data_IF_799712458503
#
_entry.id   IF_799712458503
#
_cell.length_a   1.000
_cell.length_b   1.000
_cell.length_c   1.000
_cell.angle_alpha   90.00
_cell.angle_beta   90.00
_cell.angle_gamma   90.00
#
_symmetry.space_group_name_H-M   'P 1'
#
loop_
_entity.id
_entity.type
_entity.pdbx_description
1 polymer ?
#
# COMPACT_ATOMS: atom_id res chain seq x y z
N UNK A 1 77.54 11.65 -18.71
CA UNK A 1 76.08 10.23 -19.47
C UNK A 1 75.91 9.31 -18.30
N UNK A 2 74.99 10.24 -17.72
CA UNK A 2 74.10 9.23 -16.40
C UNK A 2 73.22 8.23 -16.70
N UNK A 3 73.22 7.20 -16.31
CA UNK A 3 72.57 6.33 -16.99
C UNK A 3 71.62 6.24 -15.57
N UNK A 4 70.58 6.46 -15.62
CA UNK A 4 69.47 6.19 -14.61
C UNK A 4 69.11 4.74 -14.62
N UNK A 5 69.19 4.17 -13.66
CA UNK A 5 68.65 2.51 -13.37
C UNK A 5 66.98 2.43 -13.47
N UNK A 6 66.63 2.03 -14.17
CA UNK A 6 65.36 1.67 -13.82
C UNK A 6 64.98 0.30 -13.19
N UNK A 7 64.63 1.10 -11.57
CA UNK A 7 64.25 0.03 -10.45
C UNK A 7 62.94 -1.05 -11.38
N UNK A 8 63.01 -1.86 -11.31
CA UNK A 8 62.04 -2.92 -12.02
C UNK A 8 61.12 -3.13 -10.24
N UNK A 9 60.23 -2.92 -10.05
CA UNK A 9 59.32 -3.22 -8.62
C UNK A 9 58.37 -4.27 -9.35
N UNK A 10 59.05 -5.12 -9.87
CA UNK A 10 58.36 -6.66 -10.13
C UNK A 10 57.12 -7.35 -9.25
N UNK A 11 57.37 -7.05 -7.97
CA UNK A 11 56.54 -7.58 -6.93
C UNK A 11 55.49 -6.67 -6.18
N UNK A 12 55.64 -5.46 -6.63
CA UNK A 12 54.38 -4.48 -5.97
C UNK A 12 53.37 -4.58 -6.61
N UNK A 13 53.41 -4.94 -8.04
CA UNK A 13 52.29 -4.56 -9.14
C UNK A 13 51.12 -6.02 -8.76
N UNK A 14 51.40 -6.69 -8.49
CA UNK A 14 50.73 -8.20 -8.47
C UNK A 14 50.02 -7.89 -7.15
N UNK A 15 50.31 -7.61 -5.73
CA UNK A 15 49.53 -7.46 -4.80
C UNK A 15 48.89 -6.14 -5.10
N UNK A 16 48.95 -5.07 -5.74
CA UNK A 16 48.26 -4.11 -6.18
C UNK A 16 46.92 -4.21 -6.46
N UNK A 17 47.55 -4.97 -8.09
CA UNK A 17 46.42 -5.69 -8.39
C UNK A 17 44.97 -6.12 -7.60
N UNK A 18 45.50 -7.57 -7.08
CA UNK A 18 44.73 -8.05 -6.07
C UNK A 18 44.34 -7.07 -5.39
N UNK A 19 44.59 -5.98 -4.73
CA UNK A 19 43.75 -5.07 -3.85
C UNK A 19 42.79 -4.40 -4.20
N UNK A 20 43.27 -3.93 -5.73
CA UNK A 20 42.51 -3.29 -6.66
C UNK A 20 41.30 -4.15 -6.98
N UNK A 21 40.85 -5.20 -6.95
CA UNK A 21 40.28 -6.44 -7.38
C UNK A 21 39.32 -6.60 -6.25
N UNK A 22 40.17 -6.97 -5.08
CA UNK A 22 39.28 -7.02 -3.75
C UNK A 22 38.33 -5.85 -4.02
N UNK A 23 38.50 -4.05 -3.96
CA UNK A 23 38.11 -2.96 -3.63
C UNK A 23 36.68 -3.09 -4.26
N UNK A 24 36.95 -3.33 -5.66
CA UNK A 24 36.34 -3.19 -6.91
C UNK A 24 34.66 -4.46 -6.80
N UNK A 25 35.30 -5.71 -6.19
CA UNK A 25 34.58 -6.39 -6.23
C UNK A 25 33.63 -6.32 -4.86
N UNK A 26 34.30 -5.78 -3.93
CA UNK A 26 33.11 -5.58 -2.84
C UNK A 26 32.68 -4.02 -2.98
N UNK A 27 32.95 -3.24 -3.99
CA UNK A 27 31.76 -2.06 -4.18
C UNK A 27 30.37 -2.76 -5.25
N UNK A 28 30.99 -3.51 -5.78
CA UNK A 28 29.79 -3.98 -6.86
C UNK A 28 29.02 -5.13 -6.33
N UNK A 29 29.52 -5.62 -4.94
CA UNK A 29 28.58 -6.35 -4.13
C UNK A 29 27.37 -5.45 -3.36
N UNK A 30 28.11 -4.67 -2.91
CA UNK A 30 27.43 -3.58 -2.31
C UNK A 30 26.63 -2.41 -2.90
N UNK A 31 26.78 -2.49 -4.49
CA UNK A 31 26.07 -1.83 -5.52
C UNK A 31 24.57 -2.33 -5.40
N UNK A 32 24.95 -4.27 -6.03
CA UNK A 32 23.98 -5.06 -5.98
C UNK A 32 23.08 -5.12 -4.80
N UNK A 33 23.42 -5.29 -3.52
CA UNK A 33 22.66 -5.61 -2.71
C UNK A 33 21.81 -4.17 -2.64
N UNK A 34 22.69 -2.61 -2.65
CA UNK A 34 21.43 -1.69 -2.46
C UNK A 34 20.65 -1.32 -3.96
N UNK A 35 21.08 -2.38 -4.90
CA UNK A 35 19.87 -2.06 -5.64
C UNK A 35 18.45 -3.42 -5.70
N UNK A 36 18.45 -4.42 -5.22
CA UNK A 36 17.92 -5.31 -4.83
C UNK A 36 17.14 -4.74 -3.50
N UNK A 37 17.45 -3.89 -2.44
CA UNK A 37 16.59 -3.57 -1.69
C UNK A 37 15.73 -2.54 -2.02
N UNK A 38 16.51 -1.46 -2.99
CA UNK A 38 15.49 -0.04 -3.83
C UNK A 38 14.63 -1.21 -4.70
N UNK A 39 14.90 -1.90 -5.25
CA UNK A 39 13.80 -2.78 -5.71
C UNK A 39 12.63 -3.23 -4.84
N UNK A 40 12.95 -4.06 -4.07
CA UNK A 40 12.00 -4.29 -3.00
C UNK A 40 11.02 -3.36 -2.43
N UNK A 41 11.46 -2.36 -1.94
CA UNK A 41 11.00 -1.23 -1.40
C UNK A 41 10.18 -0.85 -2.52
N UNK A 42 10.49 -0.62 -3.59
CA UNK A 42 9.42 0.25 -4.71
C UNK A 42 8.46 -0.74 -5.02
N UNK A 43 8.46 -2.00 -4.74
CA UNK A 43 7.19 -3.30 -5.03
C UNK A 43 6.54 -3.12 -3.62
N UNK A 44 7.11 -2.13 -2.41
CA UNK A 44 6.02 -3.02 -1.01
C UNK A 44 5.59 -1.58 -1.06
N UNK A 45 6.30 -0.38 -1.90
CA UNK A 45 5.40 1.13 -1.87
C UNK A 45 3.99 1.24 -2.80
N UNK A 46 4.55 0.23 -4.14
CA UNK A 46 3.55 0.46 -5.22
C UNK A 46 1.88 -0.44 -4.69
N UNK A 47 2.15 -1.79 -3.76
CA UNK A 47 1.43 -2.06 -2.94
C UNK A 47 0.82 -1.09 -1.78
N UNK A 48 1.43 -0.69 -1.07
CA UNK A 48 0.87 0.20 -0.39
C UNK A 48 -0.24 1.72 -1.09
N UNK A 49 0.69 1.82 -1.86
CA UNK A 49 -0.19 2.92 -3.01
C UNK A 49 -1.59 2.23 -4.13
N UNK A 50 -2.12 0.85 -3.83
CA UNK A 50 -2.51 0.28 -4.65
C UNK A 50 -3.56 0.30 -3.42
N UNK A 51 -3.60 -0.14 -2.85
CA UNK A 51 -4.48 0.04 -0.61
C UNK A 51 -4.40 1.01 -0.81
N UNK A 52 -4.26 2.31 -0.77
CA UNK A 52 -4.79 3.49 -0.34
C UNK A 52 -5.47 3.80 -1.58
N UNK A 53 -5.43 3.98 -2.29
CA UNK A 53 -6.69 4.02 -3.68
C UNK A 53 -7.43 3.42 -3.55
N UNK A 54 -7.07 2.27 -2.97
CA UNK A 54 -8.90 1.49 -3.31
C UNK A 54 -9.32 1.65 -1.80
N UNK A 55 -8.96 1.99 -0.55
CA UNK A 55 -9.38 2.34 0.67
C UNK A 55 -9.93 4.02 0.55
N UNK A 56 -9.07 4.64 -0.89
CA UNK A 56 -10.01 5.93 -0.71
C UNK A 56 -11.28 5.58 -1.63
N UNK A 57 -11.27 5.08 -2.62
CA UNK A 57 -12.26 4.24 -4.05
C UNK A 57 -14.03 4.44 -2.86
N UNK A 58 -13.40 3.50 -1.89
CA UNK A 58 -14.54 3.25 -0.78
C UNK A 58 -15.14 4.40 0.29
N UNK A 59 -14.27 5.02 0.52
CA UNK A 59 -14.66 6.66 0.99
C UNK A 59 -15.29 7.39 0.36
N UNK A 60 -14.96 6.91 -0.97
CA UNK A 60 -15.55 8.41 -2.42
C UNK A 60 -17.22 7.75 -2.97
N UNK A 61 -17.27 6.69 -2.39
CA UNK A 61 -18.89 6.17 -2.35
C UNK A 61 -19.51 6.64 -1.41
N UNK A 62 -18.85 6.42 0.20
CA UNK A 62 -19.81 6.95 1.27
C UNK A 62 -19.90 8.62 0.73
N UNK A 63 -19.17 9.35 0.27
CA UNK A 63 -19.17 10.82 -0.02
C UNK A 63 -20.01 10.98 -0.85
N UNK A 64 -20.31 10.01 -2.30
CA UNK A 64 -20.98 10.35 -3.24
C UNK A 64 -22.22 10.28 -2.74
N UNK A 65 -22.92 8.88 -1.85
CA UNK A 65 -23.94 8.32 -1.52
C UNK A 65 -24.45 10.01 -0.34
N UNK A 66 -23.50 10.24 0.34
CA UNK A 66 -23.80 11.55 1.59
C UNK A 66 -24.42 12.71 0.74
N UNK A 67 -24.13 13.22 -0.51
CA UNK A 67 -24.12 13.82 -1.33
C UNK A 67 -25.48 13.53 -2.04
N UNK A 68 -25.61 12.12 -2.57
CA UNK A 68 -27.02 12.12 -3.77
C UNK A 68 -28.22 12.13 -2.71
N UNK A 69 -28.10 11.26 -1.41
CA UNK A 69 -29.62 10.37 -0.18
C UNK A 69 -29.82 11.94 0.23
N UNK A 70 -28.78 13.11 0.70
CA UNK A 70 -29.33 13.57 1.63
C UNK A 70 -28.80 13.24 3.02
N UNK A 71 -28.48 13.43 4.63
CA UNK A 71 -28.31 13.48 5.58
C UNK A 71 -29.37 11.89 5.94
N UNK A 72 -30.35 12.69 6.32
CA UNK A 72 -31.68 11.93 6.82
C UNK A 72 -31.53 10.41 6.10
N UNK A 73 -31.08 10.30 4.89
CA UNK A 73 -31.25 9.05 4.05
C UNK A 73 -30.08 8.31 4.13
N UNK A 74 -29.13 9.26 4.10
CA UNK A 74 -27.64 8.21 4.20
C UNK A 74 -27.36 7.62 5.92
N UNK A 75 -27.72 8.50 6.63
CA UNK A 75 -28.10 7.90 7.86
C UNK A 75 -28.36 6.70 7.90
N UNK A 76 -29.81 7.29 7.59
CA UNK A 76 -30.66 5.70 7.77
C UNK A 76 -30.56 4.03 7.11
N UNK A 77 -29.59 4.39 6.03
CA UNK A 77 -29.20 3.12 5.73
C UNK A 77 -28.08 2.11 6.18
N UNK A 78 -27.37 3.36 7.12
CA UNK A 78 -25.94 2.57 7.43
C UNK A 78 -26.23 2.06 8.82
N UNK A 79 -25.62 1.05 9.01
CA UNK A 79 -25.77 0.43 10.71
C UNK A 79 -24.03 0.34 11.15
N UNK A 80 -23.90 0.29 12.44
CA UNK A 80 -22.74 0.07 12.72
C UNK A 80 -22.25 -1.60 12.87
N UNK A 81 -21.41 -1.50 12.01
CA UNK A 81 -20.40 -3.05 11.81
C UNK A 81 -19.67 -3.10 10.64
N UNK A 82 -19.40 -3.89 10.16
CA UNK A 82 -18.59 -4.46 9.37
C UNK A 82 -19.12 -4.71 7.88
N UNK A 83 -18.63 -4.26 6.76
CA UNK A 83 -18.79 -4.33 5.31
C UNK A 83 -17.87 -4.76 4.52
N UNK A 84 -18.24 -5.60 3.39
CA UNK A 84 -17.23 -6.06 2.84
C UNK A 84 -17.46 -5.36 1.08
N UNK A 85 -16.19 -4.96 0.78
CA UNK A 85 -15.94 -4.28 -0.58
C UNK A 85 -15.69 -5.27 -1.66
N UNK A 86 -15.83 -6.23 -2.44
CA UNK A 86 -15.00 -7.44 -3.42
C UNK A 86 -15.14 -5.79 -4.61
N UNK A 87 -16.63 -5.61 -4.77
CA UNK A 87 -16.75 -4.68 -5.67
C UNK A 87 -17.51 -3.20 -5.12
N UNK A 88 -17.34 -1.86 -5.42
CA UNK A 88 -17.73 -0.55 -5.42
C UNK A 88 -19.35 -0.63 -5.55
N UNK A 89 -20.31 -0.14 -4.69
CA UNK A 89 -21.53 -0.42 -5.48
C UNK A 89 -21.86 1.33 -6.28
N UNK A 90 -22.18 0.31 -7.59
CA UNK A 90 -22.30 1.58 -8.80
C UNK A 90 -23.66 2.25 -8.51
N UNK A 91 -24.51 2.47 -7.79
CA UNK A 91 -25.77 3.47 -8.01
C UNK A 91 -25.88 3.04 -5.77
N UNK A 92 -27.30 4.26 -5.89
CA UNK A 92 -27.90 4.18 -4.40
C UNK A 92 -28.49 3.35 -4.48
N UNK A 93 -29.06 2.22 -5.37
CA UNK A 93 -29.63 0.39 -4.98
C UNK A 93 -28.64 -0.04 -4.18
N UNK A 94 -27.91 -0.26 -5.14
CA UNK A 94 -26.73 -1.08 -4.21
C UNK A 94 -25.97 -0.76 -2.86
N UNK A 95 -25.79 0.54 -2.65
CA UNK A 95 -25.40 1.29 -1.47
C UNK A 95 -26.56 1.02 -0.44
N UNK A 96 -27.59 0.92 -0.58
CA UNK A 96 -28.95 0.55 0.19
C UNK A 96 -28.83 -0.13 0.57
N UNK A 97 -28.70 -1.18 0.07
CA UNK A 97 -29.03 -2.79 0.09
C UNK A 97 -27.59 -3.47 0.55
N UNK A 98 -26.75 -2.79 1.10
CA UNK A 98 -25.03 -3.39 1.97
C UNK A 98 -25.38 -4.06 3.06
N UNK A 99 -24.80 -5.64 2.72
CA UNK A 99 -24.89 -6.58 3.85
C UNK A 99 -23.87 -6.15 5.10
N UNK A 100 -23.95 -6.13 6.17
CA UNK A 100 -23.16 -5.96 7.53
C UNK A 100 -22.89 -7.99 7.72
N UNK A 101 -21.26 -7.96 7.50
CA UNK A 101 -20.25 -8.75 7.08
C UNK A 101 -19.04 -8.74 7.68
N UNK A 102 -18.31 -9.65 8.15
CA UNK A 102 -16.99 -9.77 8.33
C UNK A 102 -16.20 -10.27 6.59
N UNK A 103 -15.41 -9.45 6.27
CA UNK A 103 -15.07 -10.34 5.33
C UNK A 103 -14.31 -11.89 4.73
N UNK A 104 -14.85 -12.30 4.18
CA UNK A 104 -13.83 -13.64 3.86
C UNK A 104 -12.64 -13.31 3.13
N UNK A 105 -11.83 -14.42 2.81
CA UNK A 105 -10.67 -14.58 2.18
C UNK A 105 -10.84 -14.73 0.88
N UNK A 106 -11.77 -15.03 0.58
CA UNK A 106 -12.63 -15.15 -0.82
C UNK A 106 -12.91 -13.67 -1.75
N UNK A 107 -13.30 -12.51 -0.46
CA UNK A 107 -14.07 -11.77 -0.39
C UNK A 107 -12.65 -10.11 -1.08
N UNK A 108 -12.32 -11.02 -2.50
CA UNK A 108 -11.24 -10.01 -3.13
C UNK A 108 -11.79 -8.92 -3.95
N UNK A 109 -11.07 -8.01 -3.94
CA UNK A 109 -11.20 -7.28 -4.97
C UNK A 109 -10.59 -7.34 -6.46
N UNK A 110 -11.91 -8.13 -7.45
CA UNK A 110 -11.27 -8.62 -8.26
C UNK A 110 -10.50 -8.83 -9.34
N UNK A 111 -9.71 -9.50 -9.34
CA UNK A 111 -8.32 -9.18 -10.36
C UNK A 111 -6.58 -9.34 -9.24
N UNK A 112 -7.16 -8.85 -8.03
CA UNK A 112 -6.11 -8.60 -7.06
C UNK A 112 -6.37 -9.57 -5.86
N UNK A 113 -5.06 -9.18 -5.11
CA UNK A 113 -5.14 -10.02 -3.32
C UNK A 113 -5.42 -9.25 -2.45
N UNK A 114 -6.49 -8.21 -2.67
CA UNK A 114 -6.67 -7.36 -1.94
C UNK A 114 -8.08 -7.55 -1.28
N UNK A 115 -8.21 -7.82 0.05
CA UNK A 115 -9.44 -7.13 0.52
C UNK A 115 -10.12 -6.24 1.15
N UNK A 116 -11.07 -5.51 0.72
CA UNK A 116 -11.77 -4.19 1.18
C UNK A 116 -12.43 -4.33 2.04
N UNK A 117 -12.34 -3.70 3.28
CA UNK A 117 -13.04 -3.77 4.85
C UNK A 117 -13.52 -1.87 4.97
N UNK A 118 -14.84 -1.68 5.12
CA UNK A 118 -15.28 -0.44 6.15
C UNK A 118 -15.72 -0.61 7.41
N UNK A 119 -15.28 -0.11 8.33
CA UNK A 119 -15.92 -0.04 9.58
C UNK A 119 -17.15 1.08 9.75
N UNK A 120 -17.87 1.08 10.15
CA UNK A 120 -18.95 2.07 10.32
C UNK A 120 -19.03 2.47 11.53
N UNK A 121 -18.77 3.79 11.92
CA UNK A 121 -19.90 4.21 13.34
C UNK A 121 -20.51 5.16 12.91
N UNK A 122 -21.82 4.93 13.75
CA UNK A 122 -23.66 5.65 12.97
C UNK A 122 -23.84 6.14 14.45
N UNK A 123 -23.58 7.42 14.14
CA UNK A 123 -24.27 8.33 15.89
C UNK A 123 -25.26 9.33 14.83
N UNK A 124 -26.04 10.62 16.00
CA UNK A 124 -26.77 10.65 15.66
C UNK A 124 -26.78 11.76 14.65
N UNK A 125 -25.79 12.19 14.75
CA UNK A 125 -25.37 14.01 13.95
C UNK A 125 -23.92 13.65 13.19
N UNK A 126 -23.52 12.19 13.20
CA UNK A 126 -21.92 11.72 12.80
C UNK A 126 -21.92 10.63 12.39
N UNK A 127 -21.30 10.36 11.20
CA UNK A 127 -21.10 8.74 10.73
C UNK A 127 -19.47 8.53 10.23
N UNK A 128 -18.76 8.11 11.23
CA UNK A 128 -17.27 7.38 11.00
C UNK A 128 -17.40 7.07 10.05
N UNK A 129 -16.63 6.82 9.23
CA UNK A 129 -16.41 5.33 7.55
C UNK A 129 -14.54 5.37 8.09
N UNK A 130 -14.27 4.12 8.32
CA UNK A 130 -12.86 3.19 8.32
C UNK A 130 -12.85 2.29 7.44
N UNK A 131 -12.32 2.51 6.02
CA UNK A 131 -11.77 1.52 4.73
C UNK A 131 -10.64 1.21 5.46
N UNK A 132 -10.28 -0.06 5.60
CA UNK A 132 -9.00 -0.86 5.92
C UNK A 132 -8.84 -1.74 4.73
N UNK A 133 -8.06 -1.67 3.77
CA UNK A 133 -7.31 -2.48 3.02
C UNK A 133 -6.06 -3.47 3.58
N UNK A 134 -6.58 -4.70 3.33
CA UNK A 134 -5.81 -5.53 3.64
C UNK A 134 -5.20 -6.47 2.10
N UNK A 135 -3.76 -6.60 2.55
CA UNK A 135 -3.06 -7.64 1.56
C UNK A 135 -2.05 -8.76 2.20
N UNK A 136 -1.45 -9.82 1.43
CA UNK A 136 -0.53 -11.12 1.87
C UNK A 136 1.00 -10.39 1.18
N UNK A 137 1.56 -9.82 2.05
CA UNK A 137 2.94 -9.84 1.43
C UNK A 137 4.24 -10.56 2.05
N UNK A 138 4.96 -11.78 1.42
CA UNK A 138 5.35 -12.69 2.39
C UNK A 138 5.05 -13.66 3.22
N UNK A 139 3.65 -13.75 3.61
CA UNK A 139 3.11 -14.47 4.70
C UNK A 139 2.59 -13.61 5.82
N UNK A 140 3.55 -12.23 5.36
CA UNK A 140 2.93 -11.16 6.34
C UNK A 140 1.68 -10.30 6.51
N UNK A 141 0.68 -10.57 6.73
CA UNK A 141 -0.57 -9.12 6.49
C UNK A 141 0.03 -7.77 7.19
N UNK A 142 -0.43 -7.31 5.59
CA UNK A 142 -0.57 -5.79 5.56
C UNK A 142 -1.85 -5.26 5.49
N UNK A 143 -1.76 -3.76 5.94
CA UNK A 143 -2.98 -3.08 5.99
C UNK A 143 -2.56 -1.26 5.38
N UNK A 144 -3.35 -1.08 5.09
CA UNK A 144 -3.87 0.44 4.80
C UNK A 144 -4.96 0.95 4.83
N UNK A 145 -5.04 1.88 5.74
CA UNK A 145 -5.92 2.42 6.59
C UNK A 145 -6.70 3.98 6.31
N UNK A 146 -7.27 4.39 6.20
CA UNK A 146 -8.29 5.96 5.74
C UNK A 146 -9.44 5.90 6.97
N UNK A 147 -9.68 6.80 6.89
CA UNK A 147 -10.69 7.24 7.86
C UNK A 147 -11.23 8.40 6.88
N UNK A 148 -12.70 8.29 7.30
CA UNK A 148 -13.64 9.81 7.44
C UNK A 148 -15.13 10.03 8.08
N UNK A 149 -14.82 11.39 8.54
CA UNK A 149 -16.14 11.54 9.22
C UNK A 149 -17.13 12.61 8.54
N UNK A 150 -18.37 11.80 8.44
CA UNK A 150 -19.58 12.81 8.22
C UNK A 150 -19.94 13.10 9.13
N UNK A 151 -20.18 14.87 8.83
CA UNK A 151 -21.31 15.10 10.15
C UNK A 151 -22.60 15.63 9.42
N UNK A 152 -24.08 16.37 10.05
CA UNK A 152 -24.27 16.43 9.55
C UNK A 152 -24.68 18.29 9.41
N UNK A 153 -24.50 18.73 8.50
CA UNK A 153 -24.63 20.27 7.81
C UNK A 153 -25.90 20.52 8.61
N UNK A 154 -26.28 21.82 9.73
CA UNK A 154 -27.13 22.66 9.84
C UNK A 154 -27.63 23.35 8.48
#
# INVERSE_FOLDING_TARGET
MKVEKFKSQAGQTIVEILIVTIIVASVLTALAASLSMSAKNTAENKKLSMATNYSQEALEVFHRERSVLGWESFQSALFDGIYCFDTIPSNSINFLNLALGECEESEVISGTDFIREVELAVLADEVKVVAVVKWLDAGVSRQATVEQTFKKIN
#
